data_IF_306854925512
#
_entry.id   IF_306854925512
#
_cell.length_a   1.000
_cell.length_b   1.000
_cell.length_c   1.000
_cell.angle_alpha   90.00
_cell.angle_beta   90.00
_cell.angle_gamma   90.00
#
_symmetry.space_group_name_H-M   'P 1'
#
loop_
_entity.id
_entity.type
_entity.pdbx_description
1 polymer ?
#
# COMPACT_ATOMS: atom_id res chain seq x y z
N UNK A 1 -15.55 -1.24 25.69
CA UNK A 1 -15.14 0.05 24.77
C UNK A 1 -15.35 -0.11 23.73
N UNK A 2 -15.20 0.83 23.29
CA UNK A 2 -15.43 0.80 21.35
C UNK A 2 -13.69 0.92 21.09
N UNK A 3 -13.03 -0.05 20.34
CA UNK A 3 -11.82 0.30 20.19
C UNK A 3 -11.75 0.29 18.29
N UNK A 4 -10.94 1.38 18.36
CA UNK A 4 -11.23 2.24 16.84
C UNK A 4 -10.33 1.81 15.55
N UNK A 5 -9.72 0.56 16.25
CA UNK A 5 -8.26 -0.11 15.83
C UNK A 5 -8.92 -1.56 14.23
N UNK A 6 -10.28 -1.56 14.95
CA UNK A 6 -11.01 -3.02 14.56
C UNK A 6 -12.62 -3.35 14.27
N UNK A 7 -13.05 -1.93 15.00
CA UNK A 7 -14.67 -1.58 15.24
C UNK A 7 -14.56 -0.36 13.72
N UNK A 8 -14.08 0.36 13.90
CA UNK A 8 -14.57 1.46 13.16
C UNK A 8 -13.69 1.25 11.59
N UNK A 9 -14.32 1.53 10.67
CA UNK A 9 -13.89 2.29 9.21
C UNK A 9 -13.79 3.37 8.97
N UNK A 10 -12.87 3.40 7.85
CA UNK A 10 -12.40 4.90 7.68
C UNK A 10 -11.80 4.59 6.27
N UNK A 11 -11.96 6.11 5.58
CA UNK A 11 -11.95 6.34 4.32
C UNK A 11 -9.52 6.19 4.49
N UNK A 12 -9.26 5.06 3.64
CA UNK A 12 -8.36 5.13 3.60
C UNK A 12 -7.23 6.01 3.15
N UNK A 13 -7.82 6.82 2.16
CA UNK A 13 -7.12 7.29 0.71
C UNK A 13 -5.98 6.88 0.19
N UNK A 14 -4.83 7.38 -0.51
CA UNK A 14 -3.48 6.84 -1.18
C UNK A 14 -2.90 5.65 -0.26
N UNK A 15 -2.91 5.54 1.18
CA UNK A 15 -2.48 4.04 1.92
C UNK A 15 -3.47 3.21 1.16
N UNK A 16 -4.22 3.13 0.24
CA UNK A 16 -4.96 2.04 0.08
C UNK A 16 -4.46 1.61 -1.86
N UNK A 17 -3.56 2.45 -2.21
CA UNK A 17 -3.23 2.30 -3.55
C UNK A 17 -2.18 1.10 -3.80
N UNK A 18 -1.66 0.65 -2.84
CA UNK A 18 -0.52 -0.51 -3.35
C UNK A 18 -1.36 -1.64 -3.17
N UNK A 19 -2.52 -1.58 -2.48
CA UNK A 19 -3.74 -2.59 -2.58
C UNK A 19 -4.35 -2.97 -3.50
N UNK A 20 -5.37 -2.13 -3.97
CA UNK A 20 -6.14 -2.05 -4.89
C UNK A 20 -5.62 -1.56 -6.47
N UNK A 21 -4.76 -0.97 -6.78
CA UNK A 21 -3.91 -0.22 -7.79
C UNK A 21 -2.70 -1.31 -8.06
N UNK A 22 -1.76 -0.89 -7.57
CA UNK A 22 -0.46 -1.31 -8.19
C UNK A 22 -0.28 -3.25 -7.87
N UNK A 23 -0.66 -3.65 -6.54
CA UNK A 23 -1.03 -5.19 -6.35
C UNK A 23 -1.13 -5.60 -7.73
N UNK A 24 -2.31 -5.26 -7.82
CA UNK A 24 -2.97 -6.10 -9.30
C UNK A 24 -2.73 -6.06 -10.29
N UNK A 25 -1.96 -4.69 -10.21
CA UNK A 25 -1.23 -4.14 -12.03
C UNK A 25 -0.46 -5.34 -12.17
N UNK A 26 0.63 -5.34 -11.16
CA UNK A 26 1.81 -6.26 -10.64
C UNK A 26 1.34 -7.88 -11.05
N UNK A 27 0.33 -8.17 -10.47
CA UNK A 27 -0.23 -9.22 -10.38
C UNK A 27 -0.85 -10.00 -11.49
N UNK A 28 -2.17 -9.30 -12.13
CA UNK A 28 -2.73 -9.81 -13.23
C UNK A 28 -2.44 -8.68 -14.66
N UNK A 29 -1.83 -7.68 -14.60
CA UNK A 29 -1.65 -7.02 -15.75
C UNK A 29 -0.40 -6.96 -16.83
N UNK A 30 0.87 -8.21 -16.03
CA UNK A 30 2.23 -8.06 -16.34
C UNK A 30 2.87 -6.79 -16.86
N UNK A 31 2.67 -5.83 -15.48
CA UNK A 31 2.79 -4.70 -15.32
C UNK A 31 4.50 -4.31 -14.59
N UNK A 32 5.75 -4.09 -14.60
CA UNK A 32 6.64 -3.95 -13.99
C UNK A 32 6.85 -2.36 -13.39
N UNK A 33 7.67 -2.73 -12.17
CA UNK A 33 8.01 -1.05 -11.38
C UNK A 33 8.44 0.03 -12.36
N UNK A 34 8.82 -0.96 -13.59
CA UNK A 34 8.98 0.74 -14.04
C UNK A 34 8.36 0.76 -15.78
N UNK A 35 7.10 0.43 -15.80
CA UNK A 35 5.85 0.70 -16.72
C UNK A 35 5.68 1.97 -16.70
N UNK A 36 5.75 2.87 -17.77
CA UNK A 36 5.50 4.32 -17.79
C UNK A 36 3.79 4.48 -17.95
N UNK A 37 3.78 5.18 -17.18
CA UNK A 37 2.54 6.78 -17.12
C UNK A 37 3.18 7.84 -17.60
N UNK A 38 1.45 8.59 -18.15
CA UNK A 38 1.99 10.32 -18.19
C UNK A 38 0.79 10.82 -17.11
N UNK A 39 1.86 11.51 -15.99
CA UNK A 39 1.13 12.43 -15.39
C UNK A 39 0.93 13.47 -15.91
N UNK A 40 -0.37 13.66 -16.56
CA UNK A 40 -1.37 14.71 -16.29
C UNK A 40 -2.72 14.13 -15.79
N UNK A 41 -3.43 15.49 -15.77
CA UNK A 41 -4.77 15.43 -15.70
C UNK A 41 -5.54 14.40 -16.47
N UNK A 42 -6.26 13.77 -15.92
CA UNK A 42 -7.00 12.52 -16.85
C UNK A 42 -8.19 12.30 -16.40
N UNK A 43 -8.93 12.38 -17.78
CA UNK A 43 -10.33 12.54 -17.44
C UNK A 43 -10.98 11.13 -18.14
N UNK A 44 -12.01 10.75 -17.32
CA UNK A 44 -12.94 9.40 -17.20
C UNK A 44 -14.10 9.74 -16.78
N UNK A 45 -15.06 9.43 -17.48
CA UNK A 45 -16.67 9.66 -17.28
C UNK A 45 -16.72 10.85 -17.32
N UNK A 46 -16.47 12.35 -17.49
CA UNK A 46 -16.42 13.31 -17.06
C UNK A 46 -16.48 14.16 -16.24
N UNK A 47 -15.19 13.30 -15.42
CA UNK A 47 -14.62 13.83 -14.14
C UNK A 47 -12.62 13.96 -14.59
N UNK A 48 -12.63 14.86 -14.01
CA UNK A 48 -10.93 14.95 -14.46
C UNK A 48 -10.52 14.64 -13.02
N UNK A 49 -9.52 14.06 -13.13
CA UNK A 49 -8.56 13.57 -12.24
C UNK A 49 -7.53 14.56 -11.62
N UNK A 50 -6.63 14.89 -10.85
CA UNK A 50 -5.56 15.73 -10.67
C UNK A 50 -4.68 15.14 -9.62
N UNK A 51 -3.31 15.70 -9.50
CA UNK A 51 -2.76 15.26 -8.34
C UNK A 51 -3.05 16.16 -6.92
N UNK A 52 -3.07 15.60 -5.66
CA UNK A 52 -3.43 16.86 -4.51
C UNK A 52 -2.58 18.09 -4.82
N UNK A 53 -1.70 17.77 -5.01
CA UNK A 53 -0.29 19.18 -4.96
C UNK A 53 -0.76 19.66 -6.49
N UNK A 54 -1.72 19.47 -7.61
CA UNK A 54 -1.53 20.08 -8.71
C UNK A 54 -0.48 19.93 -9.51
N UNK A 55 0.42 18.82 -9.03
CA UNK A 55 1.72 19.07 -10.32
C UNK A 55 1.52 17.88 -11.23
N UNK A 56 2.04 17.90 -11.91
CA UNK A 56 2.19 17.26 -13.94
C UNK A 56 3.79 16.63 -13.66
N UNK A 57 4.20 15.62 -14.02
CA UNK A 57 5.46 15.11 -14.09
C UNK A 57 5.55 14.97 -15.57
N UNK A 58 4.45 14.48 -16.27
CA UNK A 58 4.79 13.80 -17.52
C UNK A 58 4.99 12.40 -17.60
N UNK A 59 5.77 11.78 -18.24
CA UNK A 59 5.99 10.65 -18.27
C UNK A 59 6.70 9.89 -16.76
N UNK A 60 6.34 8.68 -16.27
CA UNK A 60 7.06 8.36 -15.07
C UNK A 60 6.79 7.04 -14.82
N UNK A 61 7.52 6.11 -14.22
CA UNK A 61 7.64 5.45 -14.03
C UNK A 61 6.41 4.72 -12.68
N UNK A 62 5.82 3.81 -12.73
CA UNK A 62 4.82 3.04 -11.62
C UNK A 62 5.69 3.54 -10.68
N UNK A 63 6.62 2.96 -10.16
CA UNK A 63 7.91 2.90 -9.05
C UNK A 63 7.44 4.68 -8.21
N UNK A 64 7.97 5.60 -9.38
CA UNK A 64 7.61 7.33 -9.40
C UNK A 64 6.06 7.76 -9.16
N UNK A 65 5.45 7.17 -9.76
CA UNK A 65 4.21 7.65 -9.49
C UNK A 65 3.37 6.99 -7.97
N UNK A 66 3.90 5.59 -7.29
CA UNK A 66 3.61 5.46 -6.40
C UNK A 66 4.42 5.74 -4.87
N UNK A 67 5.86 6.49 -5.30
CA UNK A 67 6.50 6.80 -4.45
C UNK A 67 6.23 8.68 -4.02
N UNK A 68 5.56 9.43 -5.28
CA UNK A 68 5.04 10.65 -5.45
C UNK A 68 3.53 10.78 -4.97
N UNK A 69 2.59 9.25 -5.00
CA UNK A 69 1.84 9.00 -4.84
C UNK A 69 0.39 10.01 -5.28
N UNK A 70 0.68 9.89 -6.71
CA UNK A 70 -0.24 10.25 -8.42
C UNK A 70 -1.32 9.68 -8.34
N UNK A 71 -2.27 10.66 -7.88
CA UNK A 71 -3.87 10.41 -8.67
C UNK A 71 -4.09 9.99 -9.81
N UNK A 72 -3.33 11.20 -10.72
CA UNK A 72 -3.46 10.24 -12.11
C UNK A 72 -3.23 8.99 -12.78
N UNK A 73 -1.81 9.12 -12.32
CA UNK A 73 -1.21 7.36 -12.83
C UNK A 73 -2.17 6.55 -12.25
N UNK A 74 -2.46 6.43 -10.91
CA UNK A 74 -3.56 5.52 -9.81
C UNK A 74 -4.40 5.41 -10.68
N UNK A 75 -5.30 6.49 -11.23
CA UNK A 75 -7.03 6.20 -11.93
C UNK A 75 -6.60 5.36 -12.92
N UNK A 76 -5.10 6.06 -14.29
CA UNK A 76 -5.16 5.07 -15.33
C UNK A 76 -4.81 3.76 -15.27
N UNK A 77 -4.31 3.15 -14.31
CA UNK A 77 -3.95 2.08 -14.21
C UNK A 77 -4.92 1.52 -13.86
N UNK A 78 -6.16 1.95 -12.52
CA UNK A 78 -7.66 1.29 -12.27
C UNK A 78 -8.25 1.49 -13.94
N UNK A 79 -8.34 2.45 -14.34
CA UNK A 79 -8.85 1.99 -15.46
C UNK A 79 -8.46 1.00 -16.19
N UNK A 80 -7.34 0.89 -17.06
CA UNK A 80 -6.71 -0.14 -17.69
C UNK A 80 -6.97 -1.47 -17.20
N UNK A 81 -6.82 -1.69 -15.72
CA UNK A 81 -6.74 -3.43 -15.44
C UNK A 81 -8.59 -3.44 -14.90
N UNK A 82 -9.30 -2.47 -14.62
CA UNK A 82 -10.73 -2.37 -14.08
C UNK A 82 -10.89 -2.59 -12.57
N UNK A 83 -11.75 -1.91 -12.19
CA UNK A 83 -11.70 -1.75 -10.72
C UNK A 83 -12.37 -3.00 -10.34
N UNK A 84 -12.78 -4.00 -10.85
CA UNK A 84 -13.09 -5.53 -10.47
C UNK A 84 -12.07 -5.98 -9.37
N UNK A 85 -10.99 -6.09 -10.74
CA UNK A 85 -9.43 -6.53 -10.30
C UNK A 85 -9.00 -6.06 -9.14
N UNK A 86 -9.12 -4.56 -8.81
CA UNK A 86 -8.77 -4.24 -7.26
C UNK A 86 -9.86 -4.51 -6.87
N UNK A 87 -10.55 -5.07 -6.28
CA UNK A 87 -11.98 -5.63 -5.26
C UNK A 87 -10.98 -6.84 -5.18
N UNK A 88 -11.07 -7.64 -6.04
CA UNK A 88 -10.46 -9.27 -6.03
C UNK A 88 -9.59 -9.22 -4.90
N UNK A 89 -8.54 -8.33 -5.60
CA UNK A 89 -7.14 -8.69 -4.80
C UNK A 89 -7.03 -8.02 -3.32
N UNK A 90 -8.04 -6.88 -3.34
CA UNK A 90 -8.28 -6.36 -1.77
C UNK A 90 -8.63 -7.59 -0.87
N UNK A 91 -9.83 -8.13 -1.15
CA UNK A 91 -10.40 -9.57 -0.85
C UNK A 91 -9.64 -10.79 -0.46
N UNK A 92 -8.50 -10.82 -1.57
CA UNK A 92 -7.76 -11.90 -1.27
C UNK A 92 -6.14 -11.11 -0.46
N UNK A 93 -6.04 -9.57 0.02
CA UNK A 93 -5.82 -9.29 0.82
C UNK A 93 -6.12 -9.58 2.52
N UNK A 94 -7.72 -9.57 2.47
CA UNK A 94 -7.94 -9.36 3.76
C UNK A 94 -9.29 -8.57 4.03
N UNK A 95 -9.32 -7.81 2.69
CA UNK A 95 -10.59 -6.35 2.84
C UNK A 95 -11.59 -7.25 2.66
N UNK A 96 -12.72 -6.68 3.68
CA UNK A 96 -13.82 -7.31 4.00
C UNK A 96 -15.01 -5.99 3.68
N UNK A 97 -14.95 -5.04 3.75
CA UNK A 97 -15.60 -4.15 4.02
C UNK A 97 -16.23 -3.54 2.60
N UNK A 98 -15.41 -3.89 1.12
CA UNK A 98 -15.46 -3.32 -0.24
C UNK A 98 -16.90 -3.65 -0.45
N UNK A 99 -17.73 -2.62 -1.16
CA UNK A 99 -19.20 -3.40 -1.92
C UNK A 99 -18.80 -3.34 -3.28
N UNK A 100 -19.23 -4.74 -3.84
CA UNK A 100 -19.07 -4.73 -4.56
C UNK A 100 -20.78 -4.96 -5.62
N UNK A 101 -21.81 -4.89 -5.00
CA UNK A 101 -22.75 -4.33 -6.00
C UNK A 101 -23.96 -4.18 -4.55
N UNK A 102 -24.77 -3.16 -3.91
CA UNK A 102 -25.93 -2.98 -3.61
C UNK A 102 -27.30 -2.84 -3.73
N UNK A 103 -28.20 -2.88 -3.43
CA UNK A 103 -29.66 -2.97 -3.79
C UNK A 103 -29.87 -1.21 -4.59
N UNK A 104 -29.18 -0.66 -3.98
CA UNK A 104 -29.43 0.71 -4.29
C UNK A 104 -28.45 1.45 -5.24
N UNK A 105 -27.81 0.41 -5.89
CA UNK A 105 -26.43 0.59 -6.91
C UNK A 105 -25.59 1.39 -6.43
N UNK A 106 -25.20 1.68 -5.04
CA UNK A 106 -23.99 1.54 -4.39
C UNK A 106 -22.69 0.49 -4.57
N UNK A 107 -21.37 1.09 -5.26
CA UNK A 107 -20.47 0.14 -5.44
C UNK A 107 -18.83 0.69 -5.39
N UNK A 108 -17.83 -0.01 -5.02
CA UNK A 108 -16.53 0.37 -4.66
C UNK A 108 -15.89 -0.21 -6.17
N UNK A 109 -16.61 -0.46 -7.18
CA UNK A 109 -16.30 -1.00 -8.24
C UNK A 109 -15.78 0.23 -9.06
N UNK A 110 -15.26 1.13 -8.69
CA UNK A 110 -15.05 2.52 -9.24
C UNK A 110 -13.28 2.84 -9.21
N UNK A 111 -13.18 3.74 -10.51
CA UNK A 111 -11.91 4.77 -9.76
C UNK A 111 -11.78 5.44 -8.64
N UNK A 112 -12.38 5.88 -7.55
CA UNK A 112 -12.15 6.52 -6.68
C UNK A 112 -12.07 5.38 -5.76
N UNK A 113 -12.07 4.13 -5.92
CA UNK A 113 -11.62 3.26 -5.09
C UNK A 113 -10.05 2.97 -5.28
N UNK A 114 -9.45 3.12 -5.98
CA UNK A 114 -8.11 3.04 -6.55
C UNK A 114 -7.65 3.90 -5.69
N UNK A 115 -8.14 5.58 -5.27
CA UNK A 115 -7.76 6.47 -4.77
C UNK A 115 -8.09 6.34 -2.86
N UNK A 116 -8.67 5.51 -2.49
CA UNK A 116 -8.82 5.19 -1.24
C UNK A 116 -10.55 6.00 -1.17
N UNK A 117 -11.22 6.33 -1.64
CA UNK A 117 -12.57 6.69 -1.98
C UNK A 117 -13.54 5.26 -1.35
N UNK A 118 -14.10 5.28 -0.55
CA UNK A 118 -14.77 3.68 -0.17
C UNK A 118 -15.96 4.09 -0.05
N UNK A 119 -17.18 2.95 0.08
CA UNK A 119 -18.59 3.20 0.61
C UNK A 119 -18.42 3.35 1.74
N UNK A 120 -17.63 2.41 2.68
CA UNK A 120 -17.78 1.76 3.84
C UNK A 120 -16.54 2.41 4.70
N UNK A 121 -15.54 2.26 3.80
CA UNK A 121 -14.09 2.79 4.31
C UNK A 121 -13.61 1.23 4.56
N UNK A 122 -12.04 1.07 5.32
CA UNK A 122 -11.79 -0.13 6.00
C UNK A 122 -11.29 -0.22 7.44
N UNK A 123 -10.95 -1.04 8.44
CA UNK A 123 -11.14 -0.73 9.36
C UNK A 123 -9.25 -0.46 9.65
N UNK A 124 -8.71 -0.22 10.59
CA UNK A 124 -7.14 -0.24 10.62
C UNK A 124 -6.24 -1.84 10.89
N UNK A 125 -7.16 -2.37 11.75
CA UNK A 125 -6.82 -4.05 11.50
C UNK A 125 -6.65 -4.75 10.07
N UNK A 126 -7.72 -4.38 9.29
CA UNK A 126 -7.64 -4.67 7.58
C UNK A 126 -6.66 -4.34 6.96
N UNK A 127 -6.26 -3.35 7.16
CA UNK A 127 -4.86 -2.25 6.43
C UNK A 127 -3.39 -2.88 7.21
N UNK A 128 -3.73 -3.17 8.10
CA UNK A 128 -2.53 -4.20 8.79
C UNK A 128 -2.65 -5.59 8.36
N UNK A 129 -3.09 -6.14 8.20
CA UNK A 129 -3.69 -7.83 7.28
C UNK A 129 -3.05 -7.17 5.78
N UNK A 130 -3.71 -6.09 5.32
CA UNK A 130 -3.51 -6.50 3.73
C UNK A 130 -1.72 -6.30 3.21
N UNK A 131 -1.12 -5.16 4.50
CA UNK A 131 0.39 -5.00 4.12
C UNK A 131 0.94 -6.11 4.53
N UNK A 132 0.70 -6.92 5.39
CA UNK A 132 1.22 -8.01 6.11
C UNK A 132 1.58 -9.16 4.94
N UNK A 133 0.76 -8.85 3.78
CA UNK A 133 0.58 -9.69 2.94
C UNK A 133 1.65 -9.43 2.05
N UNK A 134 2.57 -8.28 1.92
CA UNK A 134 3.35 -7.83 1.47
C UNK A 134 4.58 -8.19 2.22
N UNK A 135 4.43 -8.15 3.28
CA UNK A 135 5.83 -8.33 4.29
C UNK A 135 6.27 -9.82 4.40
N UNK A 136 5.24 -10.74 4.17
CA UNK A 136 4.98 -12.03 4.45
C UNK A 136 4.81 -13.01 2.65
N UNK A 137 5.54 -12.29 1.83
CA UNK A 137 5.51 -13.01 0.29
C UNK A 137 4.49 -13.86 0.10
N UNK A 138 3.70 -12.16 -0.04
CA UNK A 138 2.56 -12.73 -0.88
C UNK A 138 1.31 -13.85 0.00
N UNK A 139 1.21 -14.36 1.17
CA UNK A 139 0.70 -14.98 2.16
C UNK A 139 -0.39 -14.44 3.37
N UNK A 140 -1.55 -14.17 2.86
CA UNK A 140 -2.37 -13.72 3.80
C UNK A 140 -2.70 -14.62 5.51
N UNK A 141 -2.39 -13.94 6.35
CA UNK A 141 -2.89 -14.20 7.27
C UNK A 141 -3.56 -13.93 8.67
N UNK A 142 -4.81 -14.12 8.85
CA UNK A 142 -6.49 -13.29 9.25
C UNK A 142 -5.48 -13.14 10.78
N UNK A 143 -5.55 -11.78 10.82
CA UNK A 143 -4.86 -11.29 12.38
C UNK A 143 -5.91 -11.55 13.33
N UNK A 144 -5.26 -12.15 14.32
CA UNK A 144 -5.37 -13.20 15.77
C UNK A 144 -4.94 -12.12 17.11
N UNK A 145 -5.41 -12.54 17.90
CA UNK A 145 -4.79 -11.63 19.53
C UNK A 145 -4.34 -12.63 20.04
N UNK A 146 -5.11 -13.81 20.19
CA UNK A 146 -4.58 -14.77 20.87
C UNK A 146 -4.32 -16.07 20.68
N UNK A 147 -2.73 -16.63 20.26
CA UNK A 147 -2.10 -17.68 20.01
C UNK A 147 -3.05 -18.84 20.74
N UNK A 148 -2.93 -18.88 22.05
CA UNK A 148 -2.92 -20.56 23.13
C UNK A 148 -3.70 -19.91 23.91
N UNK A 149 -4.33 -20.70 24.78
CA UNK A 149 -4.88 -20.48 26.58
C UNK A 149 -4.24 -21.93 26.83
N UNK A 150 -3.48 -21.70 27.99
CA UNK A 150 -2.99 -22.74 29.29
C UNK A 150 -3.96 -22.52 30.33
N UNK A 151 -3.85 -23.44 30.85
CA UNK A 151 -4.05 -24.04 32.48
C UNK A 151 -2.68 -23.27 33.34
N UNK A 152 -3.31 -23.75 34.47
CA UNK A 152 -2.49 -23.20 36.07
C UNK A 152 -1.10 -24.53 35.81
N UNK A 153 -0.88 -25.46 34.99
CA UNK A 153 0.10 -26.32 34.97
C UNK A 153 0.62 -26.40 33.89
N UNK A 154 0.85 -25.32 32.95
CA UNK A 154 1.09 -25.43 31.55
C UNK A 154 0.35 -25.80 30.23
N UNK A 155 -0.50 -26.91 30.80
CA UNK A 155 -0.92 -27.80 29.53
C UNK A 155 -1.80 -26.74 28.84
N UNK A 156 -1.57 -26.86 27.37
CA UNK A 156 -2.45 -25.95 26.45
C UNK A 156 -4.05 -26.58 26.61
N UNK A 157 -5.00 -25.79 26.91
CA UNK A 157 -5.87 -26.16 26.86
C UNK A 157 -7.05 -25.71 25.45
N UNK A 158 -6.03 -24.84 24.47
CA UNK A 158 -6.38 -24.06 23.80
C UNK A 158 -5.46 -23.60 22.77
N UNK A 159 -5.59 -24.02 21.61
CA UNK A 159 -4.19 -23.52 20.80
C UNK A 159 -4.94 -22.39 19.11
N UNK A 160 -4.45 -21.57 18.35
CA UNK A 160 -5.06 -20.90 17.69
C UNK A 160 -3.96 -21.71 16.06
N UNK A 161 -5.35 -22.10 15.38
CA UNK A 161 -4.77 -22.75 14.34
C UNK A 161 -5.04 -21.43 13.38
N UNK A 162 -4.31 -20.82 12.46
CA UNK A 162 -4.44 -19.36 11.86
C UNK A 162 -4.86 -19.40 10.52
N UNK A 163 -5.66 -19.28 10.04
CA UNK A 163 -6.46 -19.46 9.15
C UNK A 163 -5.37 -18.92 7.68
N UNK A 164 -5.11 -19.11 6.92
CA UNK A 164 -4.10 -18.20 6.05
C UNK A 164 -4.41 -19.03 4.45
N UNK A 165 -3.94 -18.16 3.11
CA UNK A 165 -3.58 -18.23 2.06
C UNK A 165 -2.99 -17.80 1.07
N UNK A 166 -2.83 -17.84 -0.36
CA UNK A 166 -1.79 -17.06 -0.90
C UNK A 166 -2.24 -16.33 -1.74
N UNK A 167 -2.27 -14.78 -1.25
CA UNK A 167 -3.42 -13.79 -1.72
C UNK A 167 -2.55 -13.53 -3.00
N UNK A 168 -1.20 -13.32 -3.11
CA UNK A 168 -0.51 -12.91 -4.43
C UNK A 168 0.62 -13.73 -4.65
N UNK A 169 1.31 -13.83 -5.78
CA UNK A 169 2.94 -14.14 -5.98
C UNK A 169 3.73 -13.54 -5.07
N UNK A 170 4.76 -14.48 -4.64
CA UNK A 170 6.04 -13.88 -4.15
C UNK A 170 5.97 -12.73 -4.70
N UNK A 171 6.42 -12.86 -6.06
CA UNK A 171 7.46 -11.36 -7.06
C UNK A 171 6.28 -10.59 -7.31
N UNK A 172 5.42 -10.42 -7.00
CA UNK A 172 4.16 -9.06 -6.77
C UNK A 172 4.21 -8.69 -5.60
N UNK A 173 4.31 -9.32 -3.96
CA UNK A 173 4.74 -8.96 -2.65
C UNK A 173 6.38 -8.45 -3.22
N UNK A 174 7.46 -8.57 -3.51
CA UNK A 174 8.63 -8.30 -3.64
C UNK A 174 8.40 -7.11 -4.09
N UNK A 175 8.08 -6.85 -5.54
CA UNK A 175 8.10 -5.93 -6.28
C UNK A 175 7.02 -4.27 -5.81
N UNK A 176 6.30 -4.61 -4.98
CA UNK A 176 5.23 -3.58 -4.24
C UNK A 176 6.59 -3.67 -2.99
N UNK A 177 6.74 -4.19 -2.42
CA UNK A 177 7.90 -4.10 -1.06
C UNK A 177 8.80 -3.03 -1.91
N UNK A 178 9.88 -3.19 -3.07
CA UNK A 178 10.45 -2.49 -3.54
C UNK A 178 10.11 -1.42 -3.71
N UNK A 179 8.73 -0.79 -4.31
CA UNK A 179 8.36 0.56 -4.15
C UNK A 179 8.12 1.59 -3.45
N UNK A 180 7.56 0.35 -2.32
CA UNK A 180 7.56 0.93 -0.87
C UNK A 180 8.15 1.23 -0.41
N UNK A 181 9.76 0.68 -0.43
CA UNK A 181 10.55 1.18 0.56
C UNK A 181 11.32 2.77 -0.24
N UNK A 182 11.28 2.99 -1.72
CA UNK A 182 11.16 4.09 -2.27
C UNK A 182 10.73 5.38 -1.57
N UNK A 183 9.15 5.02 -1.62
CA UNK A 183 8.07 5.93 -0.93
C UNK A 183 8.74 5.94 0.55
N UNK A 184 9.61 5.59 1.26
CA UNK A 184 10.02 6.22 2.86
C UNK A 184 11.38 6.14 2.55
N UNK A 185 12.23 5.83 1.56
CA UNK A 185 13.65 6.75 1.27
C UNK A 185 13.97 7.85 0.80
N UNK A 186 13.02 7.77 -0.48
CA UNK A 186 13.23 8.84 -1.39
C UNK A 186 11.48 9.75 -1.63
N UNK A 187 10.66 9.22 -1.20
CA UNK A 187 9.23 9.40 -1.25
C UNK A 187 9.01 10.68 -0.22
N UNK A 188 7.24 10.91 -0.32
CA UNK A 188 6.60 11.50 0.56
C UNK A 188 6.49 10.44 2.06
N UNK A 189 6.84 9.21 2.35
CA UNK A 189 7.11 8.39 3.50
C UNK A 189 8.25 8.65 4.03
N UNK A 190 9.16 9.44 3.88
CA UNK A 190 10.46 9.43 4.18
C UNK A 190 10.13 10.05 5.96
N UNK A 191 9.56 10.48 6.16
CA UNK A 191 9.23 10.89 8.05
C UNK A 191 9.26 9.52 8.84
N UNK A 192 8.73 8.32 8.17
CA UNK A 192 8.62 7.02 8.74
C UNK A 192 9.67 6.32 8.84
N UNK A 193 10.86 7.23 8.51
CA UNK A 193 12.16 6.37 8.18
C UNK A 193 12.26 5.64 9.65
N UNK A 194 13.02 4.27 9.94
CA UNK A 194 13.38 3.63 11.48
C UNK A 194 14.76 4.14 12.03
N UNK A 195 15.26 4.91 13.23
CA UNK A 195 16.50 5.20 13.42
C UNK A 195 17.60 5.01 13.03
N UNK A 196 17.54 3.61 13.00
CA UNK A 196 18.94 2.48 12.95
C UNK A 196 19.11 2.52 11.08
N UNK A 197 17.86 2.76 10.44
CA UNK A 197 18.30 2.82 8.87
C UNK A 197 17.69 1.83 8.14
N UNK A 198 17.28 0.36 9.47
CA UNK A 198 16.99 -0.76 8.29
C UNK A 198 15.79 -0.70 7.55
N UNK A 199 15.72 -1.60 6.94
CA UNK A 199 14.62 -1.64 5.24
C UNK A 199 13.00 -1.82 6.26
N UNK A 200 12.88 -0.52 5.72
CA UNK A 200 11.15 0.40 6.02
C UNK A 200 10.72 0.16 4.70
N UNK A 201 9.55 -0.39 4.41
CA UNK A 201 8.30 -0.45 3.62
C UNK A 201 7.22 0.19 4.10
N UNK A 202 6.22 0.90 3.00
CA UNK A 202 4.83 1.52 3.73
C UNK A 202 4.37 2.77 2.50
N UNK A 203 3.42 3.42 3.21
CA UNK A 203 2.58 4.43 2.29
C UNK A 203 2.00 5.16 3.21
N UNK A 204 2.02 6.29 2.81
CA UNK A 204 0.84 7.31 3.79
C UNK A 204 -0.22 7.48 2.92
N UNK A 205 -1.54 7.86 3.78
CA UNK A 205 -2.88 8.36 3.14
C UNK A 205 -3.28 9.38 3.86
N UNK A 206 -4.19 10.44 2.77
CA UNK A 206 -4.62 10.97 3.49
C UNK A 206 -5.95 11.17 2.87
N UNK A 207 -7.39 11.94 3.60
CA UNK A 207 -8.55 12.24 2.51
C UNK A 207 -9.00 12.97 2.63
N UNK A 208 -9.71 13.52 1.69
CA UNK A 208 -10.40 14.83 1.05
C UNK A 208 -10.85 15.34 1.85
N UNK A 209 -10.32 16.85 2.62
CA UNK A 209 -10.70 17.67 3.57
C UNK A 209 -9.78 17.24 4.67
N UNK A 210 -8.63 16.53 4.98
CA UNK A 210 -7.64 16.11 5.48
C UNK A 210 -8.70 15.53 6.86
N UNK A 211 -9.73 14.69 6.45
CA UNK A 211 -10.29 14.03 7.88
C UNK A 211 -9.22 12.77 8.19
N UNK A 212 -8.59 12.14 7.92
CA UNK A 212 -8.11 10.89 7.85
C UNK A 212 -6.35 11.06 7.49
N UNK A 213 -5.46 10.61 8.77
CA UNK A 213 -4.29 10.35 8.37
C UNK A 213 -4.27 9.28 8.29
N UNK A 214 -3.53 8.56 7.68
CA UNK A 214 -2.44 7.08 7.81
C UNK A 214 -1.33 6.48 7.39
N UNK A 215 -0.76 5.98 8.06
CA UNK A 215 0.60 5.65 7.37
C UNK A 215 0.77 3.79 7.93
N UNK A 216 0.41 3.01 6.44
CA UNK A 216 0.46 1.49 6.56
C UNK A 216 2.09 1.11 6.20
N UNK A 217 2.87 0.36 7.01
CA UNK A 217 4.08 0.23 6.46
C UNK A 217 4.70 -1.20 7.31
N UNK A 218 6.03 -1.71 7.20
CA UNK A 218 6.67 -2.72 7.44
C UNK A 218 8.12 -2.81 7.34
N UNK A 219 8.61 -3.63 8.10
CA UNK A 219 9.66 -4.09 7.99
C UNK A 219 9.74 -5.48 7.66
N UNK A 220 11.14 -6.45 8.01
CA UNK A 220 10.62 -7.90 7.79
C UNK A 220 10.15 -8.41 9.03
N UNK A 221 10.30 -7.72 9.83
CA UNK A 221 10.21 -7.99 11.11
C UNK A 221 8.31 -7.92 11.94
N UNK A 222 7.86 -6.95 11.59
CA UNK A 222 6.69 -6.31 11.83
C UNK A 222 5.95 -5.46 11.33
N UNK A 223 4.60 -5.46 10.90
CA UNK A 223 3.69 -5.27 10.21
C UNK A 223 3.05 -3.67 10.83
N UNK A 224 2.31 -2.65 10.74
CA UNK A 224 2.19 -1.73 11.32
C UNK A 224 0.84 -1.00 10.46
N UNK A 225 -0.37 -0.74 11.07
CA UNK A 225 -1.17 0.42 10.31
C UNK A 225 -1.14 1.51 11.19
N UNK A 226 -1.16 2.77 11.07
CA UNK A 226 -1.82 4.14 12.44
C UNK A 226 -2.58 5.06 11.48
N UNK A 227 -3.77 4.90 11.69
CA UNK A 227 -4.71 6.48 11.39
C UNK A 227 -4.74 7.04 12.22
N UNK A 228 -4.45 8.31 12.26
CA UNK A 228 -5.33 9.60 12.81
C UNK A 228 -6.68 10.44 12.24
N UNK A 229 -7.49 10.81 13.45
CA UNK A 229 -8.62 11.30 12.72
C UNK A 229 -9.42 11.31 14.36
N UNK A 230 -10.50 12.01 14.00
CA UNK A 230 -11.84 12.48 14.83
C UNK A 230 -12.55 11.50 14.93
N UNK A 231 -13.32 10.91 16.04
CA UNK A 231 -14.36 9.89 16.14
C UNK A 231 -15.79 9.81 15.36
N UNK A 232 -16.14 11.33 15.17
CA UNK A 232 -16.37 12.33 14.00
C UNK A 232 -16.03 12.97 12.94
N UNK A 233 -16.29 12.54 11.80
CA UNK A 233 -14.89 12.96 10.74
C UNK A 233 -14.55 14.51 10.66
N UNK A 234 -13.77 15.00 10.91
CA UNK A 234 -13.80 16.58 11.01
C UNK A 234 -11.94 16.86 10.24
N UNK A 235 -12.55 17.88 9.69
CA UNK A 235 -10.64 18.53 9.35
C UNK A 235 -9.96 18.40 10.63
N UNK A 236 -8.66 18.24 10.01
CA UNK A 236 -7.48 18.61 10.85
C UNK A 236 -6.09 19.27 10.43
N UNK A 237 -5.87 19.83 10.81
CA UNK A 237 -4.84 20.11 10.59
C UNK A 237 -3.59 19.52 10.54
N UNK A 238 -2.67 19.53 9.13
CA UNK A 238 -1.40 18.75 9.11
C UNK A 238 -1.17 17.93 7.94
N UNK A 239 -0.61 16.76 7.68
CA UNK A 239 -0.26 16.21 6.66
C UNK A 239 -0.45 14.82 7.42
N UNK A 240 -0.85 13.57 6.97
CA UNK A 240 -0.08 12.26 6.34
C UNK A 240 1.32 12.34 7.46
N UNK A 241 2.46 12.77 7.21
CA UNK A 241 3.51 13.10 7.97
C UNK A 241 3.82 12.53 9.23
N UNK A 242 2.36 12.99 9.95
CA UNK A 242 2.14 13.26 11.73
C UNK A 242 1.98 11.14 11.85
N UNK A 243 1.41 10.86 11.00
CA UNK A 243 1.04 9.60 11.38
C UNK A 243 2.43 8.33 10.57
N UNK A 244 3.04 8.96 9.49
CA UNK A 244 4.27 8.87 9.17
C UNK A 244 5.40 8.64 10.33
N UNK A 245 5.79 9.73 11.01
CA UNK A 245 6.85 9.94 12.50
C UNK A 245 6.12 9.23 13.51
N UNK A 246 4.87 9.28 13.55
CA UNK A 246 4.25 8.45 15.33
C UNK A 246 4.61 6.82 14.71
N UNK A 247 4.59 6.27 13.60
CA UNK A 247 4.71 5.11 13.35
C UNK A 247 5.98 4.87 13.38
N UNK A 248 7.44 5.85 12.57
CA UNK A 248 8.56 5.69 12.85
C UNK A 248 9.15 5.21 13.87
N UNK A 249 8.45 5.66 15.31
CA UNK A 249 8.84 6.09 16.66
C UNK A 249 8.53 4.82 17.06
N UNK A 250 7.22 4.28 17.15
CA UNK A 250 7.17 3.69 17.26
C UNK A 250 7.69 1.80 16.77
N UNK A 251 8.21 2.14 15.53
CA UNK A 251 8.62 1.07 14.75
C UNK A 251 10.29 1.28 15.47
N UNK A 252 10.77 2.30 16.03
CA UNK A 252 12.20 1.98 15.87
C UNK A 252 12.14 1.77 17.66
N UNK A 253 11.01 2.10 18.68
CA UNK A 253 10.84 1.48 19.67
C UNK A 253 11.06 -0.70 19.73
N UNK A 254 10.03 -0.73 18.73
CA UNK A 254 9.86 -2.31 18.74
C UNK A 254 11.16 -2.96 18.31
N UNK A 255 12.03 -2.60 17.56
CA UNK A 255 13.03 -3.06 16.98
C UNK A 255 14.26 -2.81 17.60
N UNK A 256 14.13 -1.75 19.27
CA UNK A 256 15.14 -1.83 19.67
C UNK A 256 15.90 -3.01 20.69
N UNK A 257 17.09 -3.22 19.95
CA UNK A 257 17.69 -4.78 20.39
C UNK A 257 17.71 -5.77 19.16
N UNK A 258 17.02 -5.56 18.05
CA UNK A 258 16.73 -6.71 17.11
C UNK A 258 17.38 -6.69 16.35
N UNK A 259 18.31 -7.93 15.49
CA UNK A 259 18.82 -7.74 14.82
C UNK A 259 18.51 -7.43 13.58
N UNK A 260 19.40 -6.79 12.63
CA UNK A 260 18.66 -6.35 10.96
C UNK A 260 18.53 -7.42 10.05
N UNK A 261 17.43 -7.10 9.37
CA UNK A 261 17.12 -8.40 8.59
C UNK A 261 16.66 -7.39 7.09
N UNK A 262 16.91 -7.89 5.88
CA UNK A 262 16.71 -7.59 4.66
C UNK A 262 15.28 -8.52 4.34
N UNK A 263 14.39 -7.80 3.35
CA UNK A 263 13.68 -8.47 2.36
C UNK A 263 14.33 -9.02 1.55
N UNK A 264 13.82 -10.17 1.45
CA UNK A 264 14.38 -10.99 0.69
C UNK A 264 13.85 -11.10 -0.52
N UNK A 265 14.82 -10.93 -2.18
CA UNK A 265 13.90 -10.87 -3.15
C UNK A 265 14.17 -12.74 -3.54
N UNK A 266 12.62 -12.79 -4.35
CA UNK A 266 12.04 -14.23 -4.82
C UNK A 266 12.74 -14.33 -5.91
N UNK A 267 13.32 -15.73 -6.31
CA UNK A 267 13.73 -16.28 -7.73
C UNK A 267 12.21 -15.81 -8.60
N UNK A 268 12.60 -15.51 -10.07
CA UNK A 268 11.59 -15.14 -10.80
C UNK A 268 11.79 -13.67 -11.62
N UNK A 269 12.13 -12.91 -10.78
CA UNK A 269 12.27 -11.22 -11.06
C UNK A 269 13.42 -11.30 -12.04
N UNK A 270 13.52 -10.21 -12.63
CA UNK A 270 14.53 -9.59 -13.71
C UNK A 270 14.76 -8.17 -13.55
N UNK A 271 15.77 -7.93 -12.64
CA UNK A 271 16.23 -6.70 -12.57
C UNK A 271 16.58 -5.24 -14.36
N UNK A 272 16.35 -4.77 -14.62
CA UNK A 272 16.67 -4.11 -15.88
C UNK A 272 16.44 -2.81 -15.92
N UNK A 273 17.71 -2.37 -16.44
CA UNK A 273 17.72 -0.25 -16.44
C UNK A 273 16.75 -0.03 -17.39
N UNK A 274 15.81 0.98 -17.19
CA UNK A 274 14.95 1.31 -17.85
C UNK A 274 15.19 2.79 -18.16
N UNK A 275 14.79 3.28 -18.97
CA UNK A 275 14.37 4.88 -19.25
C UNK A 275 13.05 5.07 -18.87
N UNK A 276 13.11 5.88 -17.83
CA UNK A 276 12.05 6.31 -17.38
C UNK A 276 11.14 7.36 -17.83
N UNK A 277 11.21 8.10 -18.95
CA UNK A 277 10.47 8.66 -19.86
C UNK A 277 9.93 7.73 -20.86
N UNK A 278 10.19 6.49 -21.30
CA UNK A 278 9.77 5.55 -22.56
C UNK A 278 9.30 4.60 -21.99
N UNK A 279 10.18 3.50 -20.57
CA UNK A 279 9.90 2.80 -20.24
C UNK A 279 10.55 1.54 -20.75
N UNK A 280 11.18 1.89 -22.08
CA UNK A 280 12.25 1.32 -22.57
C UNK A 280 13.43 0.62 -22.09
N UNK A 281 14.47 -0.34 -22.33
CA UNK A 281 15.64 -0.49 -21.89
C UNK A 281 16.50 0.82 -22.44
N UNK A 282 16.97 1.03 -21.30
CA UNK A 282 18.09 2.11 -21.31
C UNK A 282 19.41 2.04 -22.21
N UNK A 283 19.57 2.80 -23.18
CA UNK A 283 21.00 2.49 -24.19
C UNK A 283 21.78 3.74 -23.75
N UNK A 284 23.10 3.45 -24.57
CA UNK A 284 24.17 4.45 -23.88
C UNK A 284 23.62 6.07 -24.33
N UNK A 285 22.19 5.82 -24.91
CA UNK A 285 22.22 7.55 -25.26
C UNK A 285 21.02 7.85 -24.18
N UNK A 286 20.33 7.71 -23.06
CA UNK A 286 19.49 7.19 -22.79
C UNK A 286 20.47 8.63 -21.67
N UNK A 287 20.15 9.35 -21.50
CA UNK A 287 20.55 10.40 -20.22
C UNK A 287 20.11 9.58 -18.86
N UNK A 288 21.45 9.64 -18.33
CA UNK A 288 21.82 8.88 -16.69
C UNK A 288 20.80 9.67 -15.69
N UNK A 289 20.33 10.85 -15.76
CA UNK A 289 19.31 11.18 -14.98
C UNK A 289 17.87 10.64 -15.38
N UNK A 290 17.47 9.35 -16.38
CA UNK A 290 16.42 9.13 -16.81
C UNK A 290 16.57 8.01 -16.73
N UNK A 291 17.86 7.04 -16.40
CA UNK A 291 17.77 5.79 -15.74
C UNK A 291 17.59 5.09 -14.55
N UNK A 292 16.86 4.53 -14.53
CA UNK A 292 16.09 3.40 -13.11
C UNK A 292 16.12 2.34 -13.24
N UNK A 293 16.69 1.60 -12.28
CA UNK A 293 16.61 0.07 -12.06
C UNK A 293 15.67 -0.59 -11.61
N UNK A 294 14.55 -1.15 -12.76
CA UNK A 294 13.05 -1.66 -12.50
C UNK A 294 13.30 -3.31 -12.03
N UNK A 295 11.92 -3.81 -11.75
CA UNK A 295 12.10 -5.36 -11.99
C UNK A 295 10.75 -5.38 -12.56
N UNK A 296 10.84 -6.94 -13.10
CA UNK A 296 9.60 -7.31 -14.05
C UNK A 296 9.64 -8.36 -13.79
N UNK A 297 8.53 -9.35 -13.67
CA UNK A 297 8.82 -10.94 -13.96
C UNK A 297 8.97 -11.56 -15.28
#
# INVERSE_FOLDING_TARGET
GYNNAWQATRQPGSSFKPVFVYGPAFEDADMGTGTVYNDSPYTVDGHTIKNADLSQHGNVTIRYALEQSLNTVAAQIVNDIGPETGIEFAKNCGITTLVEESDDGVTDQTISAGLGGLTNGVSVLEMAGAYECFANAGIYTKPHAITSITDEEGNIIWQEEPESHRAMEETTAYMITSCLQSVVTDGIGTAAQIYDGRPTAGKTGTTDNNKDFWFCGYTPQYTGALWIGYDTPAYMYGTSTYAASIWGVIMSYLHSGLAFEYFEEPDGLTAVTVDTKSGLLATRSTPYAYRSTELYR
#
